data_IF_864782545224
#
_entry.id   IF_864782545224
#
_cell.length_a   1.000
_cell.length_b   1.000
_cell.length_c   1.000
_cell.angle_alpha   90.00
_cell.angle_beta   90.00
_cell.angle_gamma   90.00
#
_symmetry.space_group_name_H-M   'P 1'
#
loop_
_entity.id
_entity.type
_entity.pdbx_description
1 polymer ?
#
# COMPACT_ATOMS: atom_id res chain seq x y z
N UNK A 1 7.15 -0.16 6.82
CA UNK A 1 6.34 1.13 7.46
C UNK A 1 7.58 2.12 7.33
N UNK A 2 7.01 3.34 7.11
CA UNK A 2 8.13 4.67 7.96
C UNK A 2 8.38 4.88 9.08
N UNK A 3 7.44 4.33 9.79
CA UNK A 3 8.39 4.03 10.94
C UNK A 3 8.95 3.17 11.91
N UNK A 4 9.38 2.62 10.96
CA UNK A 4 10.18 1.05 11.06
C UNK A 4 9.50 -0.42 11.64
N UNK A 5 8.19 -0.55 10.99
CA UNK A 5 7.08 -1.65 11.13
C UNK A 5 7.08 -2.32 10.40
N UNK A 6 7.81 -3.59 10.32
CA UNK A 6 7.95 -4.49 9.63
C UNK A 6 6.59 -4.93 9.59
N UNK A 7 5.84 -5.36 8.22
CA UNK A 7 4.12 -6.09 7.53
C UNK A 7 5.20 -7.16 6.69
N UNK A 8 4.51 -8.17 7.41
CA UNK A 8 4.69 -9.81 6.52
C UNK A 8 3.31 -9.94 6.04
N UNK A 9 3.06 -10.25 4.55
CA UNK A 9 1.65 -10.44 4.31
C UNK A 9 1.85 -11.84 3.07
N UNK A 10 0.64 -12.09 3.20
CA UNK A 10 0.67 -13.22 1.96
C UNK A 10 -0.10 -12.69 0.70
N UNK A 11 -0.16 -12.86 -0.05
CA UNK A 11 -0.91 -11.97 -1.61
C UNK A 11 -1.92 -12.89 -1.59
N UNK A 12 -2.67 -13.98 -0.88
CA UNK A 12 -4.31 -14.33 -0.73
C UNK A 12 -4.83 -13.75 0.52
N UNK A 13 -3.93 -12.71 1.37
CA UNK A 13 -4.95 -11.41 2.18
C UNK A 13 -4.73 -10.70 2.21
N UNK A 14 -3.68 -10.01 0.64
CA UNK A 14 -3.81 -8.79 0.50
C UNK A 14 -5.22 -8.60 -0.24
N UNK A 15 -6.38 -7.54 -0.14
CA UNK A 15 -7.41 -7.16 -0.56
C UNK A 15 -6.77 -7.07 -2.04
N UNK A 16 -8.08 -6.97 -2.92
CA UNK A 16 -7.76 -6.55 -4.50
C UNK A 16 -8.00 -4.83 -4.22
N UNK A 17 -7.20 -4.14 -5.21
CA UNK A 17 -7.33 -3.05 -5.65
C UNK A 17 -8.87 -2.28 -5.80
N UNK A 18 -8.89 -1.53 -4.64
CA UNK A 18 -10.49 -0.56 -5.23
C UNK A 18 -9.70 0.73 -5.96
N UNK A 19 -10.80 0.57 -6.85
CA UNK A 19 -10.18 1.99 -7.46
C UNK A 19 -10.19 3.04 -7.07
N UNK A 20 -9.27 3.94 -6.75
CA UNK A 20 -8.74 5.27 -6.13
C UNK A 20 -8.57 6.19 -7.39
N UNK A 21 -9.33 7.01 -7.29
CA UNK A 21 -9.14 8.44 -8.68
C UNK A 21 -8.41 9.93 -7.54
N UNK A 22 -7.51 10.51 -7.86
CA UNK A 22 -7.06 11.70 -7.75
C UNK A 22 -7.22 12.59 -8.22
N UNK A 23 -7.75 12.51 -9.73
CA UNK A 23 -7.78 13.12 -10.59
C UNK A 23 -8.12 14.86 -10.71
N UNK A 24 -9.05 15.15 -9.29
CA UNK A 24 -9.88 16.16 -9.26
C UNK A 24 -8.71 16.84 -8.04
N UNK A 25 -8.22 16.06 -7.02
CA UNK A 25 -7.84 16.12 -5.84
C UNK A 25 -6.01 15.74 -5.52
N UNK A 26 -4.94 16.43 -5.98
CA UNK A 26 -3.75 16.32 -5.68
C UNK A 26 -3.10 15.99 -4.44
N UNK A 27 -3.65 17.39 -3.51
CA UNK A 27 -3.26 17.54 -1.97
C UNK A 27 -4.02 16.33 -1.01
N UNK A 28 -4.49 15.59 -1.55
CA UNK A 28 -5.26 14.27 -1.45
C UNK A 28 -4.26 13.18 -1.17
N UNK A 29 -3.78 12.83 -2.61
CA UNK A 29 -2.98 12.14 -3.14
C UNK A 29 -1.36 12.04 -1.84
N UNK A 30 -1.31 13.30 -1.80
CA UNK A 30 0.16 13.80 -1.18
C UNK A 30 0.19 13.06 0.69
N UNK A 31 -1.33 13.69 0.70
CA UNK A 31 -1.61 12.67 2.39
C UNK A 31 -1.15 11.66 2.16
N UNK A 32 -1.62 10.44 1.32
CA UNK A 32 -1.82 8.76 1.24
C UNK A 32 -0.78 8.47 0.38
N UNK A 33 0.26 9.43 -0.32
CA UNK A 33 1.60 8.42 -1.10
C UNK A 33 2.53 8.10 -0.02
N UNK A 34 3.15 8.67 0.76
CA UNK A 34 4.02 8.53 1.96
C UNK A 34 3.60 9.05 3.18
N UNK A 35 3.81 7.54 4.34
CA UNK A 35 3.87 7.34 5.79
C UNK A 35 5.01 8.03 6.39
N UNK A 36 5.83 8.50 5.55
CA UNK A 36 6.58 9.68 6.57
C UNK A 36 6.24 10.94 6.39
N UNK A 37 5.30 11.37 5.73
CA UNK A 37 5.13 12.74 5.57
C UNK A 37 3.98 13.62 6.77
N UNK A 38 4.67 14.66 6.82
CA UNK A 38 3.89 15.02 7.84
C UNK A 38 2.24 15.14 7.95
N UNK A 39 1.39 15.39 6.94
CA UNK A 39 0.46 15.20 6.08
C UNK A 39 -0.10 13.90 5.91
N UNK A 40 0.29 12.51 6.59
CA UNK A 40 -0.03 11.89 6.42
C UNK A 40 -1.47 11.53 7.72
N UNK A 41 -1.84 10.87 7.09
CA UNK A 41 -3.59 10.32 6.96
C UNK A 41 -3.57 9.01 7.25
N UNK A 42 -3.81 7.80 8.07
CA UNK A 42 -3.84 6.37 7.59
C UNK A 42 -5.24 6.44 7.74
N UNK A 43 -6.17 6.90 7.96
CA UNK A 43 -7.46 6.79 8.44
C UNK A 43 -8.00 6.63 6.67
N UNK A 44 -8.11 7.61 5.73
CA UNK A 44 -8.39 7.55 4.62
C UNK A 44 -7.81 6.67 3.49
N UNK A 45 -6.59 5.67 4.03
CA UNK A 45 -6.02 4.56 3.27
C UNK A 45 -6.88 3.22 2.65
N UNK A 46 -7.11 3.19 1.91
CA UNK A 46 -8.09 2.51 1.30
C UNK A 46 -7.47 1.25 1.19
N UNK A 47 -6.36 0.92 1.58
CA UNK A 47 -5.51 -0.03 1.90
C UNK A 47 -5.34 -1.29 3.28
N UNK A 48 -5.65 -1.46 4.01
CA UNK A 48 -5.17 -1.89 5.40
C UNK A 48 -4.38 -3.42 5.05
N UNK A 49 -3.64 -3.69 5.51
CA UNK A 49 -3.01 -4.97 5.80
C UNK A 49 -2.46 -5.49 7.08
N UNK A 50 -2.94 -6.34 7.70
CA UNK A 50 -3.12 -6.25 9.22
C UNK A 50 -2.88 -5.48 10.32
N UNK A 51 -4.05 -4.73 9.76
CA UNK A 51 -4.51 -3.61 10.78
C UNK A 51 -3.79 -1.97 10.47
N UNK A 52 -2.57 -2.25 9.35
CA UNK A 52 -1.97 -1.32 9.14
C UNK A 52 -2.12 -0.28 8.10
N UNK A 53 -2.67 1.03 8.04
CA UNK A 53 -2.52 1.23 6.63
C UNK A 53 -1.45 1.63 5.55
N UNK A 54 -1.56 0.98 4.47
CA UNK A 54 -0.42 1.06 3.58
C UNK A 54 -0.38 1.90 2.33
N UNK A 55 0.72 2.86 2.73
CA UNK A 55 0.85 3.95 1.82
C UNK A 55 0.78 3.77 0.45
N UNK A 56 0.72 4.34 -0.62
CA UNK A 56 0.29 4.30 -2.31
C UNK A 56 1.97 3.86 -2.77
N UNK A 57 2.80 4.36 -2.13
CA UNK A 57 4.67 3.95 -2.00
C UNK A 57 4.79 2.47 -2.20
N UNK A 58 3.84 2.25 -1.40
CA UNK A 58 4.43 0.62 -1.17
C UNK A 58 3.44 0.13 -1.82
N UNK A 59 2.63 0.24 -2.94
CA UNK A 59 1.42 -0.56 -3.26
C UNK A 59 2.07 -1.37 -4.42
N UNK A 60 3.37 -0.96 -4.84
CA UNK A 60 3.97 -1.84 -5.85
C UNK A 60 4.64 -2.84 -5.23
N UNK A 61 5.29 -3.28 -4.23
CA UNK A 61 5.54 -4.78 -3.29
C UNK A 61 4.17 -5.31 -2.95
N UNK A 62 3.28 -4.79 -2.93
CA UNK A 62 2.12 -5.09 -2.55
C UNK A 62 1.16 -5.49 -3.58
N UNK A 63 1.20 -5.48 -4.82
CA UNK A 63 0.41 -5.85 -5.86
C UNK A 63 1.15 -6.06 -6.93
N UNK A 64 2.52 -6.18 -7.30
CA UNK A 64 3.35 -6.75 -8.04
C UNK A 64 3.44 -8.34 -7.91
N UNK A 65 2.24 -8.72 -8.83
CA UNK A 65 1.91 -10.55 -9.21
C UNK A 65 2.33 -10.59 -10.19
N UNK A 66 3.72 -10.50 -10.51
CA UNK A 66 4.96 -10.68 -11.35
C UNK A 66 6.41 -11.77 -11.25
N UNK A 67 5.81 -12.85 -11.56
CA UNK A 67 6.36 -13.86 -12.18
C UNK A 67 7.92 -13.96 -10.89
N UNK A 68 7.79 -14.66 -9.91
CA UNK A 68 8.63 -15.78 -9.74
C UNK A 68 8.42 -17.45 -10.51
N UNK A 69 8.93 -17.36 -11.17
CA UNK A 69 8.80 -19.39 -12.40
C UNK A 69 8.92 -19.75 -10.73
N UNK A 70 8.42 -21.02 -10.30
CA UNK A 70 8.65 -22.21 -9.98
C UNK A 70 10.68 -22.71 -10.09
N UNK A 71 11.27 -22.23 -8.92
CA UNK A 71 12.22 -22.95 -9.40
C UNK A 71 11.94 -24.37 -7.62
N UNK A 72 10.76 -25.15 -8.16
CA UNK A 72 10.94 -26.77 -7.79
C UNK A 72 11.41 -27.54 -8.96
N UNK A 73 13.07 -27.96 -9.03
CA UNK A 73 13.56 -28.96 -7.86
C UNK A 73 14.38 -28.96 -7.72
#
# INVERSE_FOLDING_TARGET
>A
LGNGTLVIFWVSNTPDLQKLGFSDDIPHLGQLWDDVLAGWDPSDCPLYISGHAIAIKYWREVYIKGKKQLGMI
#
